data_IF_106379099748
#
_entry.id   IF_106379099748
#
_cell.length_a   1.000
_cell.length_b   1.000
_cell.length_c   1.000
_cell.angle_alpha   90.00
_cell.angle_beta   90.00
_cell.angle_gamma   90.00
#
_symmetry.space_group_name_H-M   'P 1'
#
loop_
_entity.id
_entity.type
_entity.pdbx_description
1 polymer ?
#
# COMPACT_ATOMS: atom_id res chain seq x y z
N UNK A 1 3.58 16.93 -10.96
CA UNK A 1 2.89 15.97 -10.25
C UNK A 1 1.93 16.31 -8.39
N UNK A 2 1.66 15.20 -8.27
CA UNK A 2 1.11 15.19 -6.71
C UNK A 2 1.76 14.06 -6.36
N UNK A 3 2.65 14.48 -4.89
CA UNK A 3 3.02 12.73 -4.66
C UNK A 3 2.25 11.22 -4.41
N UNK A 4 2.65 10.55 -4.54
CA UNK A 4 1.58 9.74 -4.37
C UNK A 4 2.28 8.45 -3.25
N UNK A 5 1.71 7.26 -2.53
CA UNK A 5 2.17 6.37 -1.54
C UNK A 5 1.38 5.46 -2.39
N UNK A 6 1.55 4.02 -2.87
CA UNK A 6 0.91 2.87 -2.57
C UNK A 6 1.15 2.16 -2.05
N UNK A 7 0.12 1.34 -1.48
CA UNK A 7 -0.01 0.26 -0.24
C UNK A 7 -0.70 -0.53 -0.57
N UNK A 8 -0.41 -2.53 -0.47
CA UNK A 8 -0.56 -3.63 -0.45
C UNK A 8 0.27 -4.72 -0.08
N UNK A 9 -0.79 -5.44 0.22
CA UNK A 9 -0.20 -7.02 0.83
C UNK A 9 0.61 -7.40 -0.45
N UNK A 10 2.24 -8.20 0.14
CA UNK A 10 3.06 -8.91 -0.65
C UNK A 10 2.69 -10.50 -1.76
N UNK A 11 1.52 -10.75 -1.09
CA UNK A 11 1.10 -12.17 -1.44
C UNK A 11 -0.57 -11.99 -2.04
N UNK A 12 -1.24 -10.48 -1.53
CA UNK A 12 -2.41 -10.22 -1.82
C UNK A 12 -3.31 -10.80 -3.82
N UNK A 13 -3.51 -11.20 -3.70
CA UNK A 13 -4.06 -11.82 -5.08
C UNK A 13 -4.88 -10.86 -5.99
N UNK A 14 -5.53 -10.06 -5.46
CA UNK A 14 -6.30 -8.44 -6.33
C UNK A 14 -4.61 -8.03 -6.60
N UNK A 15 -4.16 -7.77 -5.59
CA UNK A 15 -2.77 -6.38 -5.90
C UNK A 15 -1.79 -7.29 -6.92
N UNK A 16 -1.21 -8.60 -6.59
CA UNK A 16 0.08 -9.45 -6.73
C UNK A 16 -0.86 -9.70 -8.61
N UNK A 17 -1.73 -10.99 -8.56
CA UNK A 17 -2.17 -11.89 -9.60
C UNK A 17 -2.59 -11.16 -10.27
N UNK A 18 -3.43 -10.08 -10.34
CA UNK A 18 -4.05 -9.43 -11.79
C UNK A 18 -3.34 -8.17 -11.70
N UNK A 19 -1.92 -7.96 -11.28
CA UNK A 19 -0.85 -6.93 -12.00
C UNK A 19 -0.68 -5.98 -11.30
N UNK A 20 -1.85 -5.04 -10.58
CA UNK A 20 -1.86 -3.60 -10.28
C UNK A 20 0.17 -3.81 -9.36
N UNK A 21 0.66 -4.51 -8.71
CA UNK A 21 1.88 -4.41 -8.58
C UNK A 21 2.97 -4.01 -9.23
N UNK A 22 2.68 -4.49 -10.73
CA UNK A 22 4.03 -4.29 -11.72
C UNK A 22 3.50 -2.55 -12.01
N UNK A 23 1.87 -2.33 -12.32
CA UNK A 23 1.65 -0.93 -12.25
C UNK A 23 2.11 0.26 -11.16
N UNK A 24 2.00 0.01 -10.13
CA UNK A 24 3.05 0.42 -9.03
C UNK A 24 4.23 0.55 -9.28
N UNK A 25 4.89 -0.68 -9.38
CA UNK A 25 6.56 -0.47 -9.63
C UNK A 25 6.89 0.44 -10.83
N UNK A 26 6.10 0.26 -11.95
CA UNK A 26 6.40 1.27 -12.90
C UNK A 26 6.16 2.67 -12.40
N UNK A 27 4.98 2.47 -11.71
CA UNK A 27 5.04 4.18 -11.20
C UNK A 27 6.04 4.75 -10.42
N UNK A 28 6.56 4.00 -9.27
CA UNK A 28 7.86 4.35 -8.95
C UNK A 28 8.86 4.78 -9.51
N UNK A 29 9.43 4.20 -10.47
CA UNK A 29 10.36 4.15 -11.64
C UNK A 29 10.45 4.79 -12.46
N UNK A 30 9.21 5.52 -13.01
CA UNK A 30 8.67 6.78 -13.51
C UNK A 30 8.96 8.17 -12.68
N UNK A 31 8.76 8.41 -11.26
CA UNK A 31 9.33 9.28 -10.48
C UNK A 31 9.81 9.07 -9.14
N UNK A 32 10.45 10.31 -8.96
CA UNK A 32 10.65 10.46 -7.09
C UNK A 32 9.75 10.34 -6.58
N UNK A 33 8.92 10.57 -6.71
CA UNK A 33 7.87 11.33 -6.43
C UNK A 33 6.31 10.17 -5.29
N UNK A 34 7.10 8.79 -6.29
CA UNK A 34 5.72 7.95 -5.60
C UNK A 34 6.62 6.96 -5.00
N UNK A 35 6.32 6.30 -4.10
CA UNK A 35 6.30 5.21 -3.25
C UNK A 35 5.66 4.14 -3.03
N UNK A 36 6.00 2.73 -3.22
CA UNK A 36 4.81 1.54 -3.13
C UNK A 36 5.67 0.67 -1.50
N UNK A 37 5.06 0.47 -0.64
CA UNK A 37 4.62 -0.19 0.78
C UNK A 37 4.32 -1.33 0.49
N UNK A 38 4.76 -2.21 0.51
CA UNK A 38 4.24 -3.71 0.88
C UNK A 38 4.43 -4.29 1.75
N UNK A 39 3.58 -4.94 2.62
CA UNK A 39 3.11 -5.50 4.19
C UNK A 39 3.17 -7.12 3.89
N UNK A 40 3.41 -7.88 4.57
CA UNK A 40 3.36 -9.10 4.49
C UNK A 40 1.72 -9.63 4.71
N UNK A 41 1.71 -10.33 3.66
CA UNK A 41 0.26 -11.02 3.70
C UNK A 41 -0.25 -11.32 2.34
N UNK A 42 -1.44 -11.85 2.56
CA UNK A 42 -2.48 -12.17 1.43
C UNK A 42 -3.93 -11.57 1.17
N UNK A 43 -4.00 -10.70 2.55
CA UNK A 43 -5.43 -9.86 2.71
C UNK A 43 -5.36 -8.82 1.86
N UNK A 44 -6.32 -8.34 0.99
CA UNK A 44 -6.75 -7.31 -0.01
C UNK A 44 -7.29 -5.87 0.85
N UNK A 45 -7.84 -6.07 1.93
CA UNK A 45 -8.44 -5.42 2.54
C UNK A 45 -8.20 -5.34 3.80
N UNK A 46 -7.08 -5.23 4.15
CA UNK A 46 -6.29 -5.46 5.41
C UNK A 46 -6.70 -3.85 6.43
N UNK A 47 -6.38 -3.09 5.86
CA UNK A 47 -6.81 -1.54 6.44
C UNK A 47 -8.19 -1.91 7.66
N UNK A 48 -9.29 -2.48 6.91
CA UNK A 48 -10.36 -2.32 7.34
C UNK A 48 -10.89 -3.33 8.66
N UNK A 49 -10.88 -2.47 9.64
CA UNK A 49 -11.30 -2.93 11.08
C UNK A 49 -12.99 -4.10 11.33
N UNK A 50 -13.51 -3.85 10.33
CA UNK A 50 -15.03 -4.27 9.85
C UNK A 50 -14.93 -6.04 9.94
N UNK A 51 -13.52 -6.10 8.51
CA UNK A 51 -13.43 -7.41 8.48
C UNK A 51 -12.95 -8.40 9.04
N UNK A 52 -12.70 -10.09 8.78
CA UNK A 52 -11.68 -10.64 8.71
C UNK A 52 -10.80 -10.47 8.12
N UNK A 53 -10.49 -10.02 6.77
CA UNK A 53 -9.11 -9.33 6.36
C UNK A 53 -7.97 -8.65 7.22
N UNK A 54 -8.53 -8.05 8.20
CA UNK A 54 -8.02 -6.91 8.90
C UNK A 54 -6.55 -7.29 9.61
N UNK A 55 -5.44 -6.79 9.44
CA UNK A 55 -4.65 -6.93 9.82
C UNK A 55 -4.25 -5.66 10.80
N UNK A 56 -4.03 -5.53 12.11
CA UNK A 56 -3.99 -4.37 12.83
C UNK A 56 -3.03 -3.89 12.85
N UNK A 57 -1.46 -4.92 12.86
CA UNK A 57 -0.01 -4.26 12.55
C UNK A 57 0.27 -3.59 11.53
N UNK A 58 0.24 -4.23 10.36
CA UNK A 58 -0.28 -3.55 8.55
C UNK A 58 -0.91 -2.43 8.63
N UNK A 59 -2.78 -2.40 9.27
CA UNK A 59 -3.03 -1.05 9.58
C UNK A 59 -2.66 -0.09 9.87
N UNK A 60 -1.78 -0.26 11.17
CA UNK A 60 -1.06 0.67 11.70
C UNK A 60 -0.15 1.25 11.20
N UNK A 61 0.90 0.35 10.80
CA UNK A 61 2.22 1.11 9.98
C UNK A 61 1.60 1.81 8.55
N UNK A 62 0.31 1.05 8.04
CA UNK A 62 0.27 2.22 6.46
C UNK A 62 -0.44 3.38 7.76
N UNK A 63 -1.35 3.18 8.40
CA UNK A 63 -1.57 4.53 9.26
C UNK A 63 -0.72 5.68 9.32
N UNK A 64 0.70 5.02 10.35
CA UNK A 64 1.65 5.99 10.35
C UNK A 64 2.40 7.01 9.16
N UNK A 65 2.31 5.89 8.15
CA UNK A 65 2.91 6.37 6.98
C UNK A 65 2.19 7.05 6.51
N UNK A 66 0.70 7.21 5.80
CA UNK A 66 0.02 8.30 5.26
C UNK A 66 -0.27 9.68 6.13
N UNK A 67 -0.20 9.42 7.22
CA UNK A 67 -0.12 10.68 8.41
C UNK A 67 1.22 11.13 8.41
N UNK A 68 2.38 10.85 8.18
CA UNK A 68 3.37 11.66 8.21
C UNK A 68 3.31 12.10 6.28
N UNK A 69 3.00 11.23 5.04
CA UNK A 69 2.99 11.98 4.30
C UNK A 69 2.02 13.35 3.77
N UNK A 70 0.45 13.27 4.71
CA UNK A 70 -0.03 14.04 5.30
C UNK A 70 0.60 15.84 5.33
N UNK A 71 1.45 15.54 6.50
CA UNK A 71 2.25 15.95 7.33
C UNK A 71 3.43 17.00 6.60
N UNK A 72 4.29 16.54 5.58
CA UNK A 72 4.97 16.93 5.27
C UNK A 72 4.68 17.56 4.06
N UNK A 73 3.47 17.86 3.68
CA UNK A 73 2.77 18.70 2.74
C UNK A 73 3.34 20.16 3.05
#
# INVERSE_FOLDING_TARGET
GVPVQVHGMDADPFFVDEGDIDAARALVESTEQAELFLYPGDQHLFADNSLPSYDADAAALLSRRVLGFLAAR
#
